data_IF_539373365720
#
_entry.id   IF_539373365720
#
_cell.length_a   1.000
_cell.length_b   1.000
_cell.length_c   1.000
_cell.angle_alpha   90.00
_cell.angle_beta   90.00
_cell.angle_gamma   90.00
#
_symmetry.space_group_name_H-M   'P 1'
#
loop_
_entity.id
_entity.type
_entity.pdbx_description
1 polymer ?
#
# COMPACT_ATOMS: atom_id res chain seq x y z
N UNK A 1 4.97 -4.34 8.41
CA UNK A 1 4.02 -3.37 9.37
C UNK A 1 3.01 -4.26 10.81
N UNK A 2 2.54 -5.52 10.97
CA UNK A 2 1.76 -5.40 11.45
C UNK A 2 2.41 -6.16 13.06
N UNK A 3 3.58 -6.58 12.81
CA UNK A 3 4.92 -6.83 13.59
C UNK A 3 5.22 -5.61 14.77
N UNK A 4 5.60 -4.57 14.05
CA UNK A 4 6.31 -3.35 14.55
C UNK A 4 4.73 -3.01 15.40
N UNK A 5 3.24 -3.03 15.25
CA UNK A 5 2.29 -2.27 16.08
C UNK A 5 2.53 -3.23 17.08
N UNK A 6 2.88 -4.51 17.70
CA UNK A 6 2.85 -5.30 18.52
C UNK A 6 1.77 -6.49 18.30
N UNK A 7 1.34 -6.85 16.91
CA UNK A 7 0.16 -7.81 16.48
C UNK A 7 1.14 -9.02 16.00
N UNK A 8 1.18 -10.29 16.24
CA UNK A 8 2.11 -11.37 15.83
C UNK A 8 0.73 -12.43 15.40
N UNK A 9 0.93 -12.22 14.04
CA UNK A 9 -0.19 -12.98 13.45
C UNK A 9 0.47 -13.89 12.42
N UNK A 10 -0.25 -14.93 12.56
CA UNK A 10 0.37 -16.41 11.81
C UNK A 10 1.02 -15.84 9.85
N UNK A 11 1.94 -16.38 9.34
CA UNK A 11 2.14 -16.18 8.34
C UNK A 11 0.98 -16.15 7.03
N UNK A 12 0.00 -17.28 7.56
CA UNK A 12 -1.14 -17.32 6.94
C UNK A 12 -2.17 -16.19 6.98
N UNK A 13 -2.36 -15.64 8.22
CA UNK A 13 -3.10 -14.53 8.21
C UNK A 13 -2.78 -13.41 7.72
N UNK A 14 -1.00 -13.35 7.46
CA UNK A 14 -1.03 -12.11 7.16
C UNK A 14 -0.82 -11.97 5.64
N UNK A 15 -0.74 -13.83 4.88
CA UNK A 15 -0.54 -14.19 3.50
C UNK A 15 -1.84 -13.59 3.23
N UNK A 16 -3.68 -14.31 3.73
CA UNK A 16 -5.20 -13.86 3.37
C UNK A 16 -5.04 -12.62 3.58
N UNK A 17 -4.46 -11.72 4.32
CA UNK A 17 -5.09 -9.82 4.87
C UNK A 17 -3.95 -9.56 3.54
N UNK A 18 -2.90 -9.54 2.67
CA UNK A 18 -1.96 -9.30 1.43
C UNK A 18 -3.30 -9.85 0.49
N UNK A 19 -3.32 -11.01 0.15
CA UNK A 19 -4.33 -11.44 -1.04
C UNK A 19 -5.22 -10.61 -1.24
N UNK A 20 -6.10 -10.46 0.34
CA UNK A 20 -7.47 -9.54 -0.48
C UNK A 20 -7.42 -8.33 -0.18
N UNK A 21 -6.01 -7.70 0.20
CA UNK A 21 -5.91 -6.28 -0.10
C UNK A 21 -5.45 -6.18 -1.71
N UNK A 22 -4.51 -6.94 -2.32
CA UNK A 22 -4.20 -6.79 -3.43
C UNK A 22 -5.62 -7.12 -4.52
N UNK A 23 -6.74 -7.91 -4.88
CA UNK A 23 -7.67 -8.08 -4.87
C UNK A 23 -8.52 -6.76 -4.54
N UNK A 24 -8.13 -6.39 -3.59
CA UNK A 24 -9.54 -4.80 -3.52
C UNK A 24 -8.58 -3.95 -4.18
N UNK A 25 -7.62 -3.86 -4.11
CA UNK A 25 -6.33 -2.85 -5.27
C UNK A 25 -6.60 -3.10 -6.47
N UNK A 26 -6.94 -4.65 -7.00
CA UNK A 26 -7.12 -4.67 -8.77
C UNK A 26 -8.50 -4.74 -8.91
N UNK A 27 -9.70 -4.75 -7.94
CA UNK A 27 -10.88 -4.25 -8.13
C UNK A 27 -11.36 -3.12 -8.50
N UNK A 28 -10.58 -1.89 -7.34
CA UNK A 28 -10.57 -0.65 -7.69
C UNK A 28 -9.92 0.36 -8.81
N UNK A 29 -9.37 -0.70 -9.93
CA UNK A 29 -8.35 -0.25 -11.01
C UNK A 29 -8.90 1.34 -11.51
N UNK A 30 -10.21 1.30 -11.51
CA UNK A 30 -11.12 2.56 -12.19
C UNK A 30 -11.24 3.50 -11.02
N UNK A 31 -10.55 3.54 -10.09
CA UNK A 31 -10.42 4.44 -8.89
C UNK A 31 -9.36 4.84 -8.79
N UNK A 32 -8.74 6.42 -9.09
CA UNK A 32 -7.51 6.86 -9.20
C UNK A 32 -6.89 6.64 -7.46
N UNK A 33 -5.63 6.80 -7.87
CA UNK A 33 -5.09 6.04 -6.34
C UNK A 33 -5.97 5.05 -5.44
N UNK A 34 -6.71 4.47 -5.90
CA UNK A 34 -7.60 3.49 -4.86
C UNK A 34 -8.19 4.38 -3.73
N UNK A 35 -8.48 5.55 -3.45
CA UNK A 35 -8.60 6.68 -2.76
C UNK A 35 -9.98 6.00 -2.16
N UNK A 36 -10.04 5.98 -0.54
CA UNK A 36 -11.43 4.79 -0.30
C UNK A 36 -11.23 3.20 0.02
N UNK A 37 -11.12 3.30 -1.55
CA UNK A 37 -11.08 1.96 -1.54
C UNK A 37 -10.02 0.92 -0.56
N UNK A 38 -8.69 1.33 -0.85
CA UNK A 38 -7.93 0.70 -0.14
C UNK A 38 -7.87 0.95 1.45
N UNK A 39 -8.30 2.03 1.84
CA UNK A 39 -8.21 2.14 3.26
C UNK A 39 -10.00 1.43 4.05
N UNK A 40 -10.91 1.87 2.85
CA UNK A 40 -11.94 0.85 3.84
C UNK A 40 -11.87 -0.48 3.28
N UNK A 41 -11.13 -1.12 2.69
CA UNK A 41 -10.85 -2.73 2.39
C UNK A 41 -10.63 -2.89 3.47
N UNK A 42 -9.10 -2.29 3.59
CA UNK A 42 -7.97 -2.85 4.92
C UNK A 42 -8.82 -3.01 5.92
N UNK A 43 -9.68 -1.99 6.45
CA UNK A 43 -10.51 -1.75 7.63
C UNK A 43 -11.77 -2.69 8.00
N UNK A 44 -12.18 -2.57 6.51
CA UNK A 44 -12.84 -4.49 6.76
C UNK A 44 -12.23 -5.87 6.82
N UNK A 45 -11.35 -5.85 6.30
CA UNK A 45 -10.84 -7.00 6.33
C UNK A 45 -10.17 -7.31 8.11
N UNK A 46 -9.47 -6.28 8.73
CA UNK A 46 -8.92 -6.16 9.91
C UNK A 46 -10.60 -6.63 10.92
N UNK A 47 -11.42 -5.77 10.90
CA UNK A 47 -12.64 -6.16 11.77
C UNK A 47 -13.01 -6.81 11.21
N UNK A 48 -12.77 -8.10 10.13
CA UNK A 48 -13.61 -9.53 9.79
C UNK A 48 -12.49 -10.28 10.33
N UNK A 49 -11.09 -10.36 10.70
CA UNK A 49 -10.54 -11.09 11.71
C UNK A 49 -10.71 -10.62 13.01
N UNK A 50 -11.32 -9.87 13.60
CA UNK A 50 -11.42 -9.99 15.01
C UNK A 50 -10.75 -8.95 15.85
N UNK A 51 -10.22 -8.02 14.85
CA UNK A 51 -8.64 -6.90 15.01
C UNK A 51 -10.17 -5.25 15.03
N UNK A 52 -9.48 -4.45 15.84
CA UNK A 52 -9.51 -3.31 15.87
C UNK A 52 -9.60 -2.53 14.50
N UNK A 53 -10.51 -2.02 13.70
CA UNK A 53 -10.53 -1.21 12.53
C UNK A 53 -9.72 -0.24 12.51
N UNK A 54 -9.22 0.47 13.24
CA UNK A 54 -8.08 1.81 13.41
C UNK A 54 -7.24 0.73 13.20
N UNK A 55 -6.53 -0.30 13.53
CA UNK A 55 -5.55 -0.79 13.11
C UNK A 55 -5.29 -1.36 10.96
N UNK A 56 -6.82 -1.59 10.83
CA UNK A 56 -6.72 -1.48 9.16
C UNK A 56 -6.26 0.03 8.57
N UNK A 57 -6.97 1.30 9.14
CA UNK A 57 -6.70 2.41 8.87
C UNK A 57 -4.55 2.73 8.73
N UNK A 58 -4.48 2.43 10.38
CA UNK A 58 -2.99 2.62 10.53
C UNK A 58 -2.15 1.80 9.38
N UNK A 59 -2.50 0.84 9.47
CA UNK A 59 -1.51 -0.15 8.08
C UNK A 59 -2.18 0.48 6.60
N UNK A 60 -3.17 0.85 6.62
CA UNK A 60 -3.45 1.52 5.32
C UNK A 60 -2.62 2.96 4.50
N UNK A 61 -2.42 3.50 5.81
CA UNK A 61 -2.00 4.95 5.92
C UNK A 61 0.06 4.50 5.91
N UNK A 62 0.39 3.60 6.75
CA UNK A 62 2.08 3.69 6.02
C UNK A 62 2.62 2.71 5.00
N UNK A 63 1.28 1.55 4.66
CA UNK A 63 1.28 1.65 2.93
C UNK A 63 1.60 2.32 2.09
N UNK A 64 0.93 3.31 2.08
CA UNK A 64 0.99 4.48 1.43
C UNK A 64 2.26 5.64 1.49
N UNK A 65 2.43 5.96 2.83
CA UNK A 65 4.08 6.34 2.91
C UNK A 65 4.79 5.91 1.85
N UNK A 66 4.75 4.16 2.04
CA UNK A 66 6.20 3.35 1.63
C UNK A 66 5.99 3.64 -0.15
N UNK A 67 4.52 3.63 -0.56
CA UNK A 67 4.69 3.76 -1.75
C UNK A 67 4.95 5.06 -2.13
N UNK A 68 4.78 6.42 -1.62
CA UNK A 68 5.35 7.73 -2.08
C UNK A 68 6.94 7.30 -1.94
N UNK A 69 7.52 7.26 -0.59
CA UNK A 69 8.69 6.75 -0.59
C UNK A 69 9.28 6.55 -1.74
N UNK A 70 8.76 5.10 -2.36
CA UNK A 70 9.13 4.50 -3.62
C UNK A 70 9.01 5.26 -4.62
N UNK A 71 8.05 5.65 -4.73
CA UNK A 71 7.62 6.40 -6.16
C UNK A 71 9.09 7.46 -6.21
N UNK A 72 8.85 8.67 -5.20
CA UNK A 72 10.00 9.60 -4.65
C UNK A 72 10.92 9.50 -5.22
N UNK A 73 12.04 7.69 -4.68
CA UNK A 73 13.35 7.14 -4.85
C UNK A 73 13.40 6.73 -6.05
N UNK A 74 12.52 6.22 -7.16
CA UNK A 74 12.20 5.98 -8.68
C UNK A 74 12.19 7.21 -9.09
N UNK A 75 11.79 8.12 -9.28
CA UNK A 75 11.87 9.74 -10.06
C UNK A 75 13.41 10.13 -9.46
N UNK A 76 13.59 10.19 -7.96
CA UNK A 76 15.23 10.64 -8.06
C UNK A 76 16.25 10.21 -8.99
N UNK A 77 15.88 8.68 -9.04
CA UNK A 77 16.96 7.93 -9.54
C UNK A 77 16.95 8.08 -10.99
N UNK A 78 15.74 8.07 -11.72
CA UNK A 78 15.55 8.04 -13.02
C UNK A 78 15.67 9.55 -13.31
N UNK A 79 15.42 10.55 -12.63
CA UNK A 79 16.32 11.96 -13.03
C UNK A 79 17.67 11.99 -13.09
N UNK A 80 18.34 11.57 -12.29
CA UNK A 80 19.66 11.13 -12.19
C UNK A 80 20.30 10.31 -13.63
N UNK A 81 19.39 9.75 -13.66
CA UNK A 81 20.19 8.86 -15.29
C UNK A 81 19.57 8.71 -16.32
N UNK A 82 18.65 9.71 -16.85
CA UNK A 82 17.54 9.52 -17.59
C UNK A 82 17.32 10.98 -18.68
N UNK A 83 17.34 12.10 -18.08
CA UNK A 83 17.39 13.56 -18.41
C UNK A 83 18.85 13.81 -18.51
N UNK A 84 19.52 13.24 -19.73
CA UNK A 84 20.14 14.12 -20.94
C UNK A 84 18.70 14.71 -22.02
N UNK A 85 18.55 15.75 -22.12
CA UNK A 85 17.69 16.15 -22.95
C UNK A 85 18.33 16.01 -24.17
N UNK A 86 17.99 15.16 -25.26
CA UNK A 86 18.69 14.81 -26.44
C UNK A 86 18.61 16.45 -26.71
N UNK A 87 20.31 17.01 -27.38
CA UNK A 87 20.26 18.15 -28.23
C UNK A 87 19.57 17.82 -29.32
N UNK A 88 18.92 18.14 -29.51
CA UNK A 88 18.03 18.08 -31.00
C UNK A 88 18.71 19.41 -31.99
N UNK A 89 19.21 18.22 -32.44
CA UNK A 89 20.35 18.79 -33.73
C UNK A 89 19.29 19.97 -34.53
#
# INVERSE_FOLDING_TARGET
TLYFLGYNLSLTDLWLIEAVAQLIRNASFFIPLSIGAQEGGLLLIFTALGMPGALGVTVSFVRRIKEILWVCLGLALGWGTSFHPEKSK
#
